data_IF_374884861899
#
_entry.id   IF_374884861899
#
_cell.length_a   1.000
_cell.length_b   1.000
_cell.length_c   1.000
_cell.angle_alpha   90.00
_cell.angle_beta   90.00
_cell.angle_gamma   90.00
#
_symmetry.space_group_name_H-M   'P 1'
#
loop_
_entity.id
_entity.type
_entity.pdbx_description
1 polymer ?
#
# COMPACT_ATOMS: atom_id res chain seq x y z
N UNK A 1 -50.78 73.17 -8.23
CA UNK A 1 -51.01 72.07 -7.36
C UNK A 1 -50.90 70.99 -8.15
N UNK A 2 -50.12 70.16 -8.38
CA UNK A 2 -50.51 68.79 -9.43
C UNK A 2 -49.50 67.69 -8.18
N UNK A 3 -49.75 66.88 -7.53
CA UNK A 3 -49.51 65.40 -6.96
C UNK A 3 -49.41 64.26 -7.73
N UNK A 4 -47.88 64.26 -7.86
CA UNK A 4 -48.15 62.81 -8.54
C UNK A 4 -47.29 61.70 -6.95
N UNK A 5 -47.81 60.63 -7.11
CA UNK A 5 -47.52 59.83 -6.05
C UNK A 5 -46.37 58.89 -6.59
N UNK A 6 -45.32 58.25 -6.04
CA UNK A 6 -44.11 57.94 -5.87
C UNK A 6 -44.73 56.32 -6.26
N UNK A 7 -44.60 55.54 -6.95
CA UNK A 7 -45.19 53.86 -7.05
C UNK A 7 -43.55 53.23 -6.31
N UNK A 8 -43.96 52.37 -5.19
CA UNK A 8 -43.25 51.38 -4.46
C UNK A 8 -42.08 50.73 -5.55
N UNK A 9 -41.08 50.08 -5.30
CA UNK A 9 -39.97 49.44 -5.34
C UNK A 9 -39.45 48.82 -4.43
N UNK A 10 -40.22 47.74 -4.18
CA UNK A 10 -39.28 46.53 -4.93
C UNK A 10 -37.88 46.10 -4.32
N UNK A 11 -37.66 44.80 -3.83
CA UNK A 11 -38.14 43.96 -3.10
C UNK A 11 -37.30 43.09 -2.70
N UNK A 12 -36.95 42.47 -1.72
CA UNK A 12 -36.65 40.85 -1.45
C UNK A 12 -34.33 41.26 -1.09
N UNK A 13 -34.74 41.40 -0.04
CA UNK A 13 -33.00 41.28 0.58
C UNK A 13 -33.06 39.14 -0.02
N UNK A 14 -31.79 38.98 -0.36
CA UNK A 14 -31.00 37.71 -0.07
C UNK A 14 -29.42 37.97 -0.32
N UNK A 15 -29.05 38.48 0.66
CA UNK A 15 -27.71 37.69 1.24
C UNK A 15 -26.85 36.55 0.34
N UNK A 16 -26.28 36.64 -0.77
CA UNK A 16 -25.60 35.07 -1.49
C UNK A 16 -24.32 35.16 -0.35
N UNK A 17 -24.19 34.62 0.70
CA UNK A 17 -22.84 34.10 1.26
C UNK A 17 -22.43 33.34 -0.03
N UNK A 18 -21.08 33.89 -0.59
CA UNK A 18 -20.32 34.05 -1.42
C UNK A 18 -19.18 32.79 -0.61
N UNK A 19 -20.17 31.62 -0.30
CA UNK A 19 -18.97 30.56 -0.05
C UNK A 19 -17.74 30.12 -1.08
N UNK A 20 -16.80 31.42 -0.99
CA UNK A 20 -15.75 30.71 -1.83
C UNK A 20 -15.02 29.56 -1.06
N UNK A 21 -15.70 28.33 -1.52
CA UNK A 21 -15.09 26.87 -1.45
C UNK A 21 -13.56 27.05 -2.22
N UNK A 22 -12.65 27.41 -1.38
CA UNK A 22 -11.63 26.83 -1.87
C UNK A 22 -11.36 25.56 -1.95
N UNK A 23 -12.30 24.10 -3.06
CA UNK A 23 -11.91 23.13 -3.28
C UNK A 23 -10.41 22.80 -3.53
N UNK A 24 -9.89 22.61 -2.73
CA UNK A 24 -8.52 22.16 -2.88
C UNK A 24 -8.64 21.22 -4.24
N UNK A 25 -8.86 21.47 -5.13
CA UNK A 25 -8.51 20.84 -6.42
C UNK A 25 -7.57 19.04 -5.50
N UNK A 26 -8.68 18.27 -5.13
CA UNK A 26 -8.99 16.60 -4.91
C UNK A 26 -8.20 16.67 -5.64
N UNK A 27 -6.78 16.16 -5.91
CA UNK A 27 -5.62 15.68 -6.59
C UNK A 27 -6.24 14.63 -7.55
N UNK A 28 -6.30 14.39 -8.41
CA UNK A 28 -7.02 13.41 -9.34
C UNK A 28 -6.14 12.20 -9.02
N UNK A 29 -6.88 11.07 -7.93
CA UNK A 29 -6.59 10.04 -8.12
C UNK A 29 -6.18 9.11 -9.31
N UNK A 30 -5.03 9.17 -9.60
CA UNK A 30 -4.16 8.36 -11.18
C UNK A 30 -4.37 6.75 -10.52
N UNK A 31 -5.39 6.39 -11.88
CA UNK A 31 -5.41 5.22 -11.64
C UNK A 31 -3.93 4.50 -12.58
N UNK A 32 -3.15 3.57 -12.13
CA UNK A 32 -1.99 3.41 -12.52
C UNK A 32 -0.98 3.63 -11.70
N UNK A 33 0.19 3.04 -10.82
CA UNK A 33 1.30 2.76 -10.83
C UNK A 33 2.08 2.86 -11.60
N UNK A 34 1.90 4.47 -12.96
CA UNK A 34 3.59 4.20 -13.36
C UNK A 34 3.82 6.38 -12.71
N UNK A 35 4.51 6.02 -11.39
CA UNK A 35 4.69 7.57 -11.48
C UNK A 35 5.86 7.35 -11.87
N UNK A 36 5.97 9.25 -12.42
CA UNK A 36 6.96 9.58 -13.30
C UNK A 36 8.61 9.81 -12.72
N UNK A 37 8.64 8.74 -11.38
CA UNK A 37 9.82 8.96 -10.66
C UNK A 37 9.96 7.60 -9.79
N UNK A 38 11.32 7.04 -9.45
CA UNK A 38 10.97 6.04 -8.73
C UNK A 38 11.08 6.36 -7.32
N UNK A 39 10.32 5.86 -6.23
CA UNK A 39 10.32 5.73 -4.93
C UNK A 39 10.13 4.14 -4.43
N UNK A 40 10.56 4.19 -3.36
CA UNK A 40 10.06 2.93 -2.63
C UNK A 40 10.26 2.94 -1.02
N UNK A 41 9.89 1.92 -0.20
CA UNK A 41 10.22 2.07 1.23
C UNK A 41 11.07 0.47 1.31
N UNK A 42 12.23 0.71 2.21
CA UNK A 42 13.22 -0.40 2.26
C UNK A 42 13.24 -0.43 4.37
N UNK A 43 13.00 -1.68 4.28
CA UNK A 43 12.21 -2.67 4.03
C UNK A 43 10.98 -2.41 3.58
N UNK A 44 10.51 -3.57 2.98
CA UNK A 44 9.01 -3.15 2.48
C UNK A 44 8.02 -3.84 3.65
N UNK A 45 8.74 -4.94 4.62
CA UNK A 45 7.77 -5.54 5.79
C UNK A 45 8.65 -5.19 7.27
N UNK A 46 8.03 -4.65 8.24
CA UNK A 46 8.93 -4.32 9.09
C UNK A 46 7.78 -4.19 10.53
N UNK A 47 8.63 -5.01 11.55
CA UNK A 47 7.78 -5.09 13.16
C UNK A 47 8.00 -3.47 13.57
N UNK A 48 6.23 -3.71 14.17
CA UNK A 48 5.90 -2.29 14.61
C UNK A 48 7.15 -1.50 15.84
N UNK A 49 7.25 -0.15 15.97
CA UNK A 49 8.35 0.29 16.26
C UNK A 49 9.70 0.12 15.48
N UNK A 50 9.89 -0.53 14.25
CA UNK A 50 11.09 -0.80 13.33
C UNK A 50 11.39 0.17 12.76
N UNK A 51 12.59 0.36 11.93
CA UNK A 51 13.27 1.67 11.47
C UNK A 51 12.80 1.53 9.68
N UNK A 52 12.30 2.15 9.07
CA UNK A 52 12.07 2.46 7.53
C UNK A 52 13.15 3.08 7.06
N UNK A 53 13.62 3.18 5.97
CA UNK A 53 14.55 3.42 4.90
C UNK A 53 13.28 3.91 3.40
N UNK A 54 13.03 5.67 3.64
CA UNK A 54 12.33 5.88 2.30
C UNK A 54 12.99 6.96 1.67
N UNK A 55 13.02 6.22 0.24
CA UNK A 55 13.51 6.68 -0.60
C UNK A 55 13.03 7.15 -1.47
N UNK A 56 13.47 8.54 -3.01
CA UNK A 56 13.09 8.95 -3.92
C UNK A 56 14.17 9.26 -4.82
N UNK A 57 13.96 8.67 -6.13
CA UNK A 57 14.93 9.02 -7.35
C UNK A 57 14.66 10.83 -7.90
N UNK A 58 15.81 11.19 -8.21
CA UNK A 58 15.78 11.99 -8.65
C UNK A 58 17.03 12.33 -10.00
N UNK A 59 17.24 11.37 -10.19
CA UNK A 59 18.07 11.41 -11.27
C UNK A 59 17.82 12.00 -12.63
N UNK A 60 16.82 11.68 -13.16
CA UNK A 60 15.75 12.80 -14.53
C UNK A 60 15.44 14.03 -13.76
N UNK A 61 15.98 14.40 -12.81
CA UNK A 61 15.08 16.16 -11.97
C UNK A 61 13.73 16.08 -12.20
N UNK A 62 12.98 14.89 -12.06
CA UNK A 62 11.71 15.11 -11.76
C UNK A 62 11.24 15.50 -10.85
N UNK A 63 11.42 15.09 -9.47
CA UNK A 63 11.60 15.59 -8.18
C UNK A 63 12.79 16.51 -7.68
N UNK A 64 12.86 17.46 -7.86
CA UNK A 64 13.55 18.81 -7.64
C UNK A 64 13.57 19.29 -6.08
N UNK A 65 12.02 19.23 -5.51
CA UNK A 65 11.46 20.04 -4.46
C UNK A 65 12.00 19.29 -3.31
N UNK A 66 11.50 19.64 -1.93
CA UNK A 66 11.72 19.15 -0.78
C UNK A 66 10.24 17.64 -1.24
N UNK A 67 10.42 16.61 -0.69
CA UNK A 67 9.67 15.24 -1.32
C UNK A 67 9.10 14.92 0.47
N UNK A 68 7.66 14.83 0.39
CA UNK A 68 6.84 14.43 1.87
C UNK A 68 6.27 13.65 1.51
N UNK A 69 6.71 12.84 2.71
CA UNK A 69 6.20 10.93 2.84
C UNK A 69 5.48 10.67 4.47
N UNK A 70 4.11 10.91 3.78
CA UNK A 70 2.94 10.01 4.85
C UNK A 70 2.95 8.40 4.58
N UNK A 71 2.21 7.90 6.08
CA UNK A 71 1.41 7.32 5.82
C UNK A 71 0.71 6.77 7.33
N UNK A 72 -0.21 6.20 7.45
CA UNK A 72 -1.10 6.30 8.88
C UNK A 72 -0.22 5.70 9.68
N UNK A 73 1.14 5.08 9.89
CA UNK A 73 1.78 3.90 10.83
C UNK A 73 3.33 4.91 10.57
N UNK A 74 3.00 5.90 10.48
CA UNK A 74 4.52 6.20 10.80
C UNK A 74 4.27 8.25 11.01
N UNK A 75 5.16 9.35 11.60
CA UNK A 75 4.66 10.48 11.27
C UNK A 75 5.34 11.11 10.16
N UNK A 76 4.68 11.94 9.46
CA UNK A 76 4.96 12.80 8.16
C UNK A 76 6.41 13.15 7.96
N UNK A 77 7.06 12.69 6.82
CA UNK A 77 8.45 12.96 7.03
C UNK A 77 9.29 13.91 5.76
N UNK A 78 9.76 14.62 5.88
CA UNK A 78 9.99 15.43 4.64
C UNK A 78 11.54 14.97 4.32
N UNK A 79 11.86 14.33 2.75
CA UNK A 79 13.04 14.29 2.75
C UNK A 79 13.48 15.79 1.68
N UNK A 80 14.06 16.38 2.14
CA UNK A 80 15.05 17.91 1.96
C UNK A 80 15.56 17.47 0.91
N UNK A 81 15.49 18.97 -0.36
CA UNK A 81 15.99 18.63 -1.49
C UNK A 81 17.50 18.47 -1.76
N UNK A 82 17.71 17.92 -2.64
CA UNK A 82 19.11 17.22 -2.71
C UNK A 82 19.55 16.06 -1.96
N UNK A 83 18.85 15.58 -0.72
CA UNK A 83 18.73 14.15 -0.61
C UNK A 83 17.60 13.50 -1.31
N UNK A 84 17.77 12.10 -1.20
CA UNK A 84 17.33 11.23 -2.14
C UNK A 84 16.50 10.20 -0.95
N UNK A 85 16.97 9.96 0.24
CA UNK A 85 16.78 9.21 1.53
C UNK A 85 16.41 10.06 2.89
N UNK A 86 15.50 9.51 3.42
CA UNK A 86 15.25 9.85 4.74
C UNK A 86 14.91 8.74 5.81
N UNK A 87 15.12 8.31 7.15
CA UNK A 87 14.51 7.50 7.53
C UNK A 87 13.07 8.00 8.56
N UNK A 88 12.09 7.01 9.02
CA UNK A 88 10.96 7.05 9.12
C UNK A 88 10.75 5.80 10.55
N UNK A 89 10.32 5.87 11.99
CA UNK A 89 10.27 4.74 12.78
C UNK A 89 8.41 4.55 12.59
N UNK A 90 8.55 3.18 12.34
CA UNK A 90 6.99 3.13 12.47
C UNK A 90 6.40 2.90 14.42
N UNK A 91 5.03 3.44 14.12
CA UNK A 91 4.48 3.34 15.25
C UNK A 91 4.57 2.10 16.02
N UNK A 92 4.81 2.20 17.70
CA UNK A 92 4.94 0.66 18.18
C UNK A 92 3.67 0.04 18.61
N UNK A 93 2.56 0.88 18.55
CA UNK A 93 1.37 0.49 18.83
C UNK A 93 0.32 -0.13 17.48
N UNK A 94 1.22 0.29 16.14
CA UNK A 94 0.58 -0.14 15.57
C UNK A 94 -0.18 -1.66 15.20
N UNK A 95 -1.15 -1.77 14.46
CA UNK A 95 -1.60 -3.35 14.69
C UNK A 95 -0.91 -4.30 13.47
N UNK A 96 0.17 -5.06 14.22
CA UNK A 96 0.46 -6.10 13.22
C UNK A 96 -0.47 -6.76 12.76
N UNK A 97 0.17 -7.31 11.15
CA UNK A 97 -0.31 -7.86 10.08
C UNK A 97 -0.95 -7.21 9.11
N UNK A 98 -0.91 -5.73 8.95
CA UNK A 98 -1.67 -5.00 8.03
C UNK A 98 -0.76 -4.16 7.28
N UNK A 99 -1.30 -4.45 6.48
CA UNK A 99 -0.46 -3.38 5.11
C UNK A 99 -0.95 -2.01 4.81
N UNK A 100 -0.46 -1.02 4.73
CA UNK A 100 -0.66 0.09 4.81
C UNK A 100 0.21 0.97 2.96
N UNK A 101 -0.34 2.04 3.04
CA UNK A 101 -0.53 2.83 1.83
C UNK A 101 0.68 3.73 2.64
N UNK A 102 1.47 3.91 1.79
CA UNK A 102 2.78 5.22 1.86
C UNK A 102 2.51 5.81 0.50
N UNK A 103 2.22 7.18 0.84
CA UNK A 103 2.40 8.09 0.02
C UNK A 103 3.55 8.93 0.10
N UNK A 104 3.95 9.10 -1.40
CA UNK A 104 5.50 10.08 -1.43
C UNK A 104 4.99 11.65 -2.72
N UNK A 105 4.85 12.21 -1.91
CA UNK A 105 4.54 13.72 -3.37
C UNK A 105 5.50 14.43 -3.18
N UNK A 106 6.41 15.09 -4.42
CA UNK A 106 7.50 15.83 -4.70
C UNK A 106 6.62 16.20 -5.82
N UNK A 107 6.52 17.50 -5.85
CA UNK A 107 6.60 19.08 -7.14
C UNK A 107 5.03 18.52 -7.36
N UNK A 108 4.14 18.56 -6.63
CA UNK A 108 2.80 18.30 -6.95
C UNK A 108 2.76 17.13 -7.53
N UNK A 109 3.70 16.30 -7.96
CA UNK A 109 3.49 14.84 -8.02
C UNK A 109 3.18 14.15 -7.27
N UNK A 110 2.31 12.72 -7.34
CA UNK A 110 2.04 11.68 -5.95
C UNK A 110 1.97 10.29 -6.49
N UNK A 111 2.40 9.87 -6.06
CA UNK A 111 2.75 8.09 -5.41
C UNK A 111 2.21 7.27 -4.69
N UNK A 112 1.96 6.07 -4.29
CA UNK A 112 2.00 4.89 -3.32
C UNK A 112 2.65 4.19 -3.69
N UNK A 113 3.23 2.97 -2.04
CA UNK A 113 3.82 2.13 -2.40
C UNK A 113 3.31 1.62 -0.65
N UNK A 114 3.11 0.30 -0.54
CA UNK A 114 2.67 -0.58 0.25
C UNK A 114 3.68 -0.44 1.44
N UNK A 115 3.09 -0.72 2.51
CA UNK A 115 4.67 -0.96 3.80
C UNK A 115 3.75 -2.56 4.52
N UNK A 116 4.11 -3.17 4.71
CA UNK A 116 3.44 -3.94 5.92
C UNK A 116 4.14 -4.58 6.87
N UNK A 117 3.06 -4.57 8.12
CA UNK A 117 3.19 -4.72 9.43
C UNK A 117 3.54 -6.02 9.68
N UNK A 118 5.06 -6.87 9.90
CA UNK A 118 5.00 -7.52 10.28
C UNK A 118 4.04 -8.33 11.56
N UNK A 119 3.20 -9.38 10.96
CA UNK A 119 2.73 -10.46 12.21
C UNK A 119 3.04 -10.86 13.22
N UNK A 120 2.24 -11.13 14.49
CA UNK A 120 3.12 -12.17 15.45
C UNK A 120 2.86 -13.27 14.70
N UNK A 121 4.19 -14.13 14.17
CA UNK A 121 3.91 -15.98 13.87
C UNK A 121 3.73 -16.44 15.59
N UNK A 122 2.66 -16.94 15.45
CA UNK A 122 2.00 -17.99 16.37
C UNK A 122 3.06 -18.91 16.99
N UNK A 123 4.21 -18.97 17.99
CA UNK A 123 4.84 -19.20 18.36
C UNK A 123 4.05 -20.64 18.49
N UNK A 124 4.63 -22.36 17.67
CA UNK A 124 4.10 -23.29 17.81
C UNK A 124 4.10 -23.87 19.14
N UNK A 125 2.72 -24.38 19.50
CA UNK A 125 2.99 -24.92 21.04
C UNK A 125 4.15 -25.61 21.16
N UNK A 126 4.75 -25.84 22.69
CA UNK A 126 6.00 -26.91 22.81
C UNK A 126 5.75 -28.25 22.37
N UNK A 127 5.98 -29.13 21.15
CA UNK A 127 5.24 -30.27 21.10
C UNK A 127 5.69 -30.92 22.21
N UNK A 128 4.74 -31.70 22.73
CA UNK A 128 4.13 -32.65 23.66
C UNK A 128 5.62 -33.41 23.81
N UNK A 129 6.87 -33.31 24.26
CA UNK A 129 7.74 -34.72 24.31
C UNK A 129 7.21 -35.76 25.04
N UNK A 130 6.45 -36.60 24.17
CA UNK A 130 6.56 -37.98 24.43
C UNK A 130 8.10 -38.56 24.91
N UNK A 131 7.82 -39.25 25.93
CA UNK A 131 8.86 -39.91 26.88
C UNK A 131 9.02 -40.58 26.15
N UNK A 132 10.61 -40.85 25.45
CA UNK A 132 10.78 -42.08 24.38
C UNK A 132 10.73 -43.26 25.25
N UNK A 133 10.30 -44.40 24.65
CA UNK A 133 10.10 -45.54 25.36
C UNK A 133 11.15 -46.03 26.04
N UNK A 134 11.86 -46.12 27.05
CA UNK A 134 12.56 -47.12 28.09
C UNK A 134 12.88 -48.96 27.17
N UNK A 135 13.95 -48.76 26.23
CA UNK A 135 13.85 -50.15 25.80
C UNK A 135 14.06 -51.06 26.81
N UNK A 136 13.79 -51.81 27.27
CA UNK A 136 14.54 -52.99 27.92
C UNK A 136 15.75 -53.49 27.29
N UNK A 137 16.98 -53.26 28.30
CA UNK A 137 17.85 -53.96 27.89
C UNK A 137 18.08 -54.85 27.20
N UNK A 138 18.09 -55.49 26.12
CA UNK A 138 18.25 -56.72 25.42
C UNK A 138 19.84 -56.94 25.70
N UNK A 139 20.35 -57.34 26.33
CA UNK A 139 22.36 -57.80 26.14
C UNK A 139 22.73 -58.89 25.05
N UNK A 140 23.16 -58.22 23.55
CA UNK A 140 23.36 -58.75 22.48
C UNK A 140 24.49 -59.30 22.88
N UNK A 141 24.58 -60.80 22.59
CA UNK A 141 26.39 -61.31 22.79
C UNK A 141 27.20 -61.02 21.48
N UNK A 142 28.12 -61.20 22.34
CA UNK A 142 29.56 -60.89 20.93
C UNK A 142 29.41 -61.71 19.37
N UNK A 143 29.78 -60.90 18.84
CA UNK A 143 29.93 -61.94 17.34
C UNK A 143 31.03 -62.54 17.18
N UNK A 144 31.08 -63.81 16.39
CA UNK A 144 32.59 -64.58 16.55
C UNK A 144 33.43 -63.88 15.74
N UNK A 145 34.66 -63.94 15.87
CA UNK A 145 35.65 -62.98 14.79
C UNK A 145 35.86 -63.55 13.76
N UNK A 146 36.16 -62.21 12.90
CA UNK A 146 36.53 -62.56 12.02
C UNK A 146 37.97 -61.95 11.13
N UNK A 147 38.92 -62.79 10.40
CA UNK A 147 39.71 -63.10 9.88
C UNK A 147 40.36 -61.28 9.44
N UNK A 148 41.09 -60.79 9.67
CA UNK A 148 41.73 -59.47 9.91
C UNK A 148 41.99 -59.13 7.90
N UNK A 149 40.27 -58.21 7.24
CA UNK A 149 40.57 -57.44 5.91
C UNK A 149 42.02 -56.54 6.58
N UNK A 150 42.79 -55.90 5.38
CA UNK A 150 43.63 -55.05 5.28
C UNK A 150 42.95 -53.72 5.37
N UNK A 151 43.89 -52.65 6.35
CA UNK A 151 43.32 -51.62 6.26
C UNK A 151 43.36 -50.42 5.22
N UNK A 152 41.93 -49.75 5.56
CA UNK A 152 42.05 -48.40 4.54
C UNK A 152 41.58 -46.95 5.26
N UNK A 153 42.59 -45.68 5.68
CA UNK A 153 42.51 -44.98 6.71
C UNK A 153 41.19 -44.01 6.78
N UNK A 154 40.96 -43.38 7.74
CA UNK A 154 39.82 -43.10 8.53
C UNK A 154 39.38 -41.51 8.21
N UNK A 155 38.37 -41.24 8.35
CA UNK A 155 37.09 -40.24 8.69
C UNK A 155 37.09 -39.18 7.72
N UNK A 156 36.14 -38.47 8.07
CA UNK A 156 35.10 -38.49 9.03
C UNK A 156 33.36 -37.77 8.64
N UNK A 157 32.10 -37.61 8.42
CA UNK A 157 30.65 -37.87 9.23
C UNK A 157 29.85 -36.76 8.41
N UNK A 158 28.72 -37.00 8.33
CA UNK A 158 27.51 -36.63 7.90
C UNK A 158 26.91 -35.90 8.30
N UNK A 159 26.59 -34.63 6.58
CA UNK A 159 25.65 -33.53 7.37
C UNK A 159 24.39 -34.26 7.18
N UNK A 160 23.59 -34.33 8.28
CA UNK A 160 22.00 -34.50 7.81
C UNK A 160 21.61 -33.31 7.14
N UNK A 161 20.85 -33.92 5.66
CA UNK A 161 20.14 -33.16 5.27
C UNK A 161 18.56 -33.24 5.66
N UNK A 162 18.16 -31.61 5.79
CA UNK A 162 16.78 -31.27 6.34
C UNK A 162 15.76 -31.86 4.61
N UNK A 163 15.13 -32.71 5.01
CA UNK A 163 14.07 -33.21 4.55
C UNK A 163 12.73 -31.98 4.94
N UNK A 164 12.00 -31.34 3.46
CA UNK A 164 10.93 -31.00 3.36
C UNK A 164 10.19 -29.60 2.99
N UNK A 165 10.36 -30.01 1.38
CA UNK A 165 9.75 -28.59 0.55
C UNK A 165 8.41 -28.73 1.37
N UNK A 166 7.85 -27.23 1.43
CA UNK A 166 6.14 -27.37 0.94
C UNK A 166 5.89 -26.67 -0.05
N UNK A 167 4.95 -27.33 -0.77
CA UNK A 167 4.15 -26.72 -1.96
C UNK A 167 2.74 -26.10 -1.15
N UNK A 168 2.77 -24.91 -1.10
CA UNK A 168 1.43 -24.23 -0.80
C UNK A 168 1.13 -23.60 -1.63
N UNK A 169 -0.26 -23.44 -2.56
CA UNK A 169 -0.56 -22.06 -3.38
C UNK A 169 -1.07 -22.39 -4.49
N UNK A 170 -2.46 -23.54 -4.09
CA UNK A 170 -3.37 -23.58 -4.95
C UNK A 170 -4.75 -22.62 -3.83
N UNK A 171 -5.55 -21.40 -5.12
CA UNK A 171 -6.42 -21.28 -4.51
C UNK A 171 -6.27 -19.52 -4.98
N UNK A 172 -7.56 -19.54 -6.45
CA UNK A 172 -8.01 -17.71 -6.63
C UNK A 172 -8.88 -17.86 -7.85
N UNK A 173 -10.23 -18.20 -7.53
CA UNK A 173 -11.09 -18.29 -9.02
C UNK A 173 -11.25 -16.56 -9.24
N UNK A 174 -10.51 -16.27 -10.62
CA UNK A 174 -10.61 -14.91 -11.15
C UNK A 174 -11.94 -15.48 -11.98
N UNK A 175 -13.11 -14.86 -11.45
CA UNK A 175 -14.55 -14.98 -12.38
C UNK A 175 -15.54 -14.85 -11.04
N UNK A 176 -15.55 -13.71 -10.70
CA UNK A 176 -17.28 -12.87 -10.16
C UNK A 176 -16.96 -11.98 -10.39
N UNK A 177 -16.53 -11.09 -11.89
CA UNK A 177 -17.08 -10.39 -12.77
C UNK A 177 -18.62 -10.02 -12.99
N UNK A 178 -19.10 -9.67 -12.23
CA UNK A 178 -20.30 -9.38 -12.41
C UNK A 178 -20.81 -7.92 -13.52
N UNK A 179 -20.90 -8.37 -14.74
CA UNK A 179 -21.00 -7.61 -15.80
C UNK A 179 -22.42 -6.45 -15.65
N UNK A 180 -23.04 -6.72 -14.30
CA UNK A 180 -24.27 -6.07 -14.06
C UNK A 180 -23.67 -4.62 -13.70
N UNK A 181 -22.48 -4.96 -12.44
CA UNK A 181 -21.93 -3.04 -11.95
C UNK A 181 -21.23 -2.26 -12.91
N UNK A 182 -20.61 -2.84 -13.70
CA UNK A 182 -19.66 -2.42 -14.78
C UNK A 182 -20.79 -1.18 -15.93
N UNK A 183 -21.88 -2.19 -16.27
CA UNK A 183 -22.55 -1.44 -17.16
C UNK A 183 -23.56 0.45 -16.76
N UNK A 184 -23.64 0.31 -15.54
CA UNK A 184 -23.84 1.56 -14.62
C UNK A 184 -22.77 2.73 -14.43
N UNK A 185 -21.51 2.50 -14.38
CA UNK A 185 -20.38 3.84 -14.43
C UNK A 185 -20.30 4.01 -15.78
N UNK A 186 -20.53 3.68 -16.61
CA UNK A 186 -20.30 4.09 -18.50
C UNK A 186 -22.04 5.09 -18.43
N UNK A 187 -23.10 4.70 -18.25
CA UNK A 187 -24.54 5.82 -18.21
C UNK A 187 -23.89 6.84 -17.75
N UNK A 188 -23.41 7.29 -16.32
CA UNK A 188 -22.84 8.26 -15.44
C UNK A 188 -22.15 9.04 -16.12
N UNK A 189 -21.30 8.69 -16.34
CA UNK A 189 -20.16 9.42 -16.92
C UNK A 189 -20.35 10.08 -18.51
N UNK A 190 -21.12 9.53 -19.42
CA UNK A 190 -21.77 9.90 -20.26
C UNK A 190 -22.90 10.82 -20.65
N UNK A 191 -23.90 10.63 -19.81
CA UNK A 191 -24.55 11.38 -19.10
C UNK A 191 -24.60 12.84 -18.37
N UNK A 192 -23.50 13.00 -17.82
CA UNK A 192 -22.38 13.87 -17.24
C UNK A 192 -21.53 15.05 -18.46
N UNK A 193 -21.20 13.95 -19.24
CA UNK A 193 -20.31 14.45 -20.15
C UNK A 193 -21.75 15.53 -21.45
N UNK A 194 -23.09 14.59 -21.30
CA UNK A 194 -23.93 15.46 -22.37
C UNK A 194 -24.55 16.86 -21.63
N UNK A 195 -24.93 16.33 -20.56
CA UNK A 195 -25.35 17.66 -19.52
C UNK A 195 -24.43 18.58 -19.96
N UNK A 196 -23.22 18.86 -19.89
CA UNK A 196 -22.48 19.96 -20.24
C UNK A 196 -21.98 20.02 -21.10
N UNK A 197 -22.27 19.37 -22.25
CA UNK A 197 -22.41 19.65 -23.67
C UNK A 197 -23.43 20.71 -23.86
N UNK A 198 -24.27 19.99 -23.70
CA UNK A 198 -25.86 20.53 -23.88
C UNK A 198 -25.91 22.17 -22.98
N UNK A 199 -25.62 22.22 -21.93
CA UNK A 199 -26.02 23.49 -21.25
C UNK A 199 -25.04 24.53 -22.57
N UNK A 200 -23.06 23.85 -22.81
CA UNK A 200 -22.70 24.75 -23.59
C UNK A 200 -23.28 25.00 -25.03
N UNK A 201 -23.81 24.44 -25.34
CA UNK A 201 -24.68 24.99 -26.57
C UNK A 201 -26.25 25.71 -26.13
N UNK A 202 -26.72 25.66 -25.08
CA UNK A 202 -27.59 27.18 -24.57
C UNK A 202 -27.08 28.20 -24.91
N UNK A 203 -25.81 28.55 -24.22
CA UNK A 203 -25.26 29.95 -24.21
C UNK A 203 -24.33 30.17 -25.49
N UNK A 204 -24.76 29.78 -26.31
CA UNK A 204 -23.89 30.06 -27.67
C UNK A 204 -25.14 30.79 -28.33
N UNK A 205 -26.55 31.10 -27.81
CA UNK A 205 -27.84 31.92 -28.68
C UNK A 205 -27.93 33.17 -28.72
N UNK A 206 -27.07 34.06 -27.68
CA UNK A 206 -27.34 35.22 -27.34
C UNK A 206 -26.37 35.96 -27.14
N UNK A 207 -25.73 36.55 -28.23
CA UNK A 207 -25.26 37.51 -28.65
C UNK A 207 -25.60 38.11 -30.38
N UNK A 208 -26.84 38.70 -30.87
CA UNK A 208 -27.24 39.15 -31.54
C UNK A 208 -28.28 40.49 -31.26
N UNK A 209 -28.12 41.36 -30.83
CA UNK A 209 -28.90 42.74 -30.76
C UNK A 209 -27.67 43.89 -30.60
#
# INVERSE_FOLDING_TARGET
MRMRAIPVAAAALLGACALTSCVPAAGAVGQGDITPFGFRVVPATVPPGGEVTLRVDRADGTCKGPATVSAPVFDTVTIPRGRSTAKAVVDPDVEPGGVYQVSFTCDGASGTTSLTIAGHSPTPPPSPSVPAPSHPGHHRPPPPGHPQQPEHPQQPEHPEHPRKGVHAGEGGTFADLDPGRIGLGAVLIAGALGAAYHLSRRRGGEDGA
#
